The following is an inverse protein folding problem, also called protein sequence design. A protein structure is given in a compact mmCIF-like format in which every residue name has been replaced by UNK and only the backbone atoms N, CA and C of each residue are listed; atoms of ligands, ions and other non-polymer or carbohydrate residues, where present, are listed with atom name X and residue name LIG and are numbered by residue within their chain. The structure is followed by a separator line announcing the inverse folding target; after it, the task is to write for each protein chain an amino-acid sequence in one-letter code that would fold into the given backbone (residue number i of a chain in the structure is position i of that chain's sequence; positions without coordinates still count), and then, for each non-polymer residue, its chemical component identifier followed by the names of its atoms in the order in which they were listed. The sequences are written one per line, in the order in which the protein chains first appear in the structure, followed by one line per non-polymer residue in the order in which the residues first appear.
data_IF_188952856878
#
_entry.id   IF_188952856878
#
_cell.length_a   1.000
_cell.length_b   1.000
_cell.length_c   1.000
_cell.angle_alpha   90.00
_cell.angle_beta   90.00
_cell.angle_gamma   90.00
#
_symmetry.space_group_name_H-M   'P 1'
#
loop_
_entity.id
_entity.type
_entity.pdbx_description
1 polymer ?
#
# COMPACT_ATOMS: atom_id res chain seq x y z
N UNK A 1 -27.90 -0.74 30.35
CA UNK A 1 -27.89 -0.98 29.35
C UNK A 1 -26.39 -0.26 28.89
N UNK A 2 -25.23 -1.29 28.65
CA UNK A 2 -24.19 -0.50 28.35
C UNK A 2 -24.06 -1.19 26.54
N UNK A 3 -24.48 0.05 25.82
CA UNK A 3 -24.18 -0.41 24.59
C UNK A 3 -22.31 -0.28 24.40
N UNK A 4 -22.18 -1.24 23.63
CA UNK A 4 -20.93 -1.20 23.24
C UNK A 4 -20.28 -1.74 21.75
N UNK A 5 -19.33 -1.35 21.31
CA UNK A 5 -19.31 -1.58 19.54
C UNK A 5 -18.51 -2.00 19.13
N UNK A 6 -19.21 -2.92 18.68
CA UNK A 6 -18.81 -4.79 18.11
C UNK A 6 -17.86 -5.44 16.91
N UNK A 7 -17.44 -3.67 16.30
CA UNK A 7 -17.16 -3.80 15.15
C UNK A 7 -15.97 -3.79 14.80
N UNK A 8 -14.98 -4.16 15.02
CA UNK A 8 -13.45 -4.32 14.59
C UNK A 8 -13.26 -3.92 13.09
N UNK A 9 -12.67 -2.38 12.64
CA UNK A 9 -12.78 -2.06 11.17
C UNK A 9 -12.18 -2.84 10.82
N UNK A 10 -12.87 -3.83 9.53
CA UNK A 10 -11.83 -4.32 8.75
C UNK A 10 -11.17 -3.48 7.70
N UNK A 11 -9.75 -3.13 8.32
CA UNK A 11 -8.85 -2.45 7.32
C UNK A 11 -7.73 -4.15 6.53
N UNK A 12 -8.24 -3.71 5.15
CA UNK A 12 -7.36 -4.73 4.63
C UNK A 12 -6.08 -4.61 4.74
N UNK A 13 -5.39 -5.98 5.39
CA UNK A 13 -4.04 -6.45 5.38
C UNK A 13 -3.38 -5.97 4.14
N UNK A 14 -2.35 -5.74 3.48
CA UNK A 14 -1.64 -4.89 2.72
C UNK A 14 -0.28 -6.56 2.70
N UNK A 15 -0.24 -7.34 1.99
CA UNK A 15 1.43 -7.91 2.16
C UNK A 15 2.06 -7.56 1.34
N UNK A 16 3.36 -6.66 0.88
CA UNK A 16 3.87 -6.35 0.11
C UNK A 16 5.67 -8.03 0.07
N UNK A 17 5.08 -9.02 -0.32
CA UNK A 17 6.21 -10.51 0.31
C UNK A 17 6.08 -11.07 -1.05
N UNK A 18 5.68 -10.80 -2.85
CA UNK A 18 5.64 -11.34 -3.39
C UNK A 18 6.18 -10.03 -4.81
N UNK A 19 6.20 -10.06 -6.05
CA UNK A 19 6.68 -9.05 -6.82
C UNK A 19 5.57 -7.85 -7.34
N UNK A 20 5.61 -6.39 -7.38
CA UNK A 20 4.93 -5.70 -7.06
C UNK A 20 5.65 -4.41 -8.15
N UNK A 21 4.74 -3.46 -8.59
CA UNK A 21 5.01 -2.33 -9.40
C UNK A 21 5.06 -1.28 -8.26
N UNK A 22 5.63 -0.20 -8.28
CA UNK A 22 5.55 0.65 -7.32
C UNK A 22 6.07 2.05 -8.87
N UNK A 23 5.51 3.37 -7.84
CA UNK A 23 6.06 4.32 -8.85
C UNK A 23 6.33 5.45 -7.23
N UNK A 24 7.05 6.61 -7.76
CA UNK A 24 7.58 7.69 -6.83
C UNK A 24 6.84 9.06 -7.83
N UNK A 25 5.36 9.71 -7.20
CA UNK A 25 5.29 10.64 -7.94
C UNK A 25 5.40 11.75 -7.33
N UNK A 26 5.36 12.94 -7.86
CA UNK A 26 4.93 14.26 -7.13
C UNK A 26 3.25 14.22 -7.44
N UNK A 27 3.11 14.67 -5.83
CA UNK A 27 1.72 14.66 -5.88
C UNK A 27 0.79 16.10 -6.12
N UNK A 28 1.76 17.22 -6.34
CA UNK A 28 1.05 18.54 -6.68
C UNK A 28 0.78 18.64 -8.44
N UNK A 29 1.55 18.20 -8.93
CA UNK A 29 1.93 18.51 -9.92
C UNK A 29 1.39 16.88 -11.00
N UNK A 30 0.53 15.71 -9.98
CA UNK A 30 0.69 14.29 -10.51
C UNK A 30 1.76 13.82 -11.76
N UNK A 31 2.87 14.44 -12.02
CA UNK A 31 4.17 13.56 -11.97
C UNK A 31 4.52 12.23 -11.95
N UNK A 32 4.89 11.83 -12.77
CA UNK A 32 5.48 10.16 -12.54
C UNK A 32 7.59 10.87 -12.23
N UNK A 33 7.80 10.34 -11.06
CA UNK A 33 8.86 10.48 -11.20
C UNK A 33 10.21 9.80 -11.48
N UNK A 34 9.73 8.30 -10.99
CA UNK A 34 10.24 6.85 -11.07
C UNK A 34 8.96 6.29 -11.07
N UNK A 35 9.43 5.01 -11.99
CA UNK A 35 8.28 3.99 -11.95
C UNK A 35 9.35 2.44 -12.41
N UNK A 36 8.67 1.01 -11.28
CA UNK A 36 10.01 0.37 -11.04
C UNK A 36 8.87 -0.73 -11.32
N UNK A 37 9.59 -2.10 -11.16
CA UNK A 37 8.65 -3.75 -10.49
C UNK A 37 10.38 -3.93 -9.81
N UNK A 38 9.70 -4.51 -8.35
CA UNK A 38 10.07 -5.38 -7.66
C UNK A 38 10.69 -6.75 -7.77
N UNK A 39 11.34 -7.60 -8.25
CA UNK A 39 10.93 -8.71 -8.40
C UNK A 39 11.72 -9.87 -7.57
N UNK A 40 12.63 -9.28 -7.22
CA UNK A 40 13.64 -10.50 -6.17
C UNK A 40 14.51 -9.32 -5.65
N UNK A 41 14.60 -9.13 -3.84
CA UNK A 41 14.71 -7.91 -2.87
C UNK A 41 16.17 -8.32 -2.97
N UNK A 42 16.69 -9.43 -3.38
CA UNK A 42 18.25 -9.80 -3.67
C UNK A 42 18.99 -9.88 -4.55
N UNK A 43 18.44 -9.15 -5.25
CA UNK A 43 19.26 -8.63 -6.91
C UNK A 43 20.18 -7.77 -6.24
#
# INVERSE_FOLDING_TARGET
MVIVETSVPLIPAMYVDKPFVFAIRDTQSNGILFIGKMMNPNE
#
